data_IF_174429447965
#
_entry.id   IF_174429447965
#
_cell.length_a   1.000
_cell.length_b   1.000
_cell.length_c   1.000
_cell.angle_alpha   90.00
_cell.angle_beta   90.00
_cell.angle_gamma   90.00
#
_symmetry.space_group_name_H-M   'P 1'
#
loop_
_entity.id
_entity.type
_entity.pdbx_description
1 polymer ?
#
# COMPACT_ATOMS: atom_id res chain seq x y z
N UNK A 1 39.03 29.73 17.49
CA UNK A 1 37.71 29.96 16.85
C UNK A 1 36.68 28.54 16.88
N UNK A 2 36.31 28.74 18.00
CA UNK A 2 35.03 27.45 18.31
C UNK A 2 33.32 27.63 18.09
N UNK A 3 33.45 29.00 17.78
CA UNK A 3 31.87 29.30 17.30
C UNK A 3 31.41 29.07 16.07
N UNK A 4 32.08 28.86 14.64
CA UNK A 4 31.90 28.32 13.36
C UNK A 4 31.26 27.42 13.32
N UNK A 5 32.51 26.47 14.21
CA UNK A 5 31.86 25.05 14.37
C UNK A 5 30.90 24.64 14.74
N UNK A 6 30.07 25.41 16.10
CA UNK A 6 28.71 25.05 16.69
C UNK A 6 28.15 25.72 15.65
N UNK A 7 28.56 26.71 15.09
CA UNK A 7 27.15 27.31 14.12
C UNK A 7 26.86 26.62 13.04
N UNK A 8 27.97 25.75 12.26
CA UNK A 8 27.77 24.75 11.21
C UNK A 8 27.12 23.46 11.87
N UNK A 9 27.72 23.04 12.84
CA UNK A 9 26.61 21.79 13.70
C UNK A 9 25.03 21.98 13.72
N UNK A 10 24.72 23.43 14.42
CA UNK A 10 23.39 23.76 14.62
C UNK A 10 22.60 23.48 13.14
N UNK A 11 23.10 24.04 12.45
CA UNK A 11 22.66 24.35 11.08
C UNK A 11 22.79 22.80 10.26
N UNK A 12 23.35 21.99 10.12
CA UNK A 12 23.19 20.96 10.23
C UNK A 12 21.95 20.28 11.18
N UNK A 13 22.17 20.24 11.75
CA UNK A 13 21.32 19.25 12.81
C UNK A 13 19.58 20.24 11.95
N UNK A 14 19.36 21.36 11.89
CA UNK A 14 18.39 22.27 11.52
C UNK A 14 17.64 21.53 10.19
N UNK A 15 18.76 21.20 9.38
CA UNK A 15 18.84 20.96 7.95
C UNK A 15 18.43 19.23 8.00
N UNK A 16 19.03 18.21 9.11
CA UNK A 16 18.34 16.87 9.33
C UNK A 16 16.72 17.12 9.66
N UNK A 17 16.38 17.69 10.54
CA UNK A 17 15.12 18.27 11.43
C UNK A 17 14.23 18.44 10.04
N UNK A 18 14.35 19.62 9.17
CA UNK A 18 13.21 20.15 7.84
C UNK A 18 13.47 18.78 7.17
N UNK A 19 14.69 17.70 6.51
CA UNK A 19 14.49 16.67 5.73
C UNK A 19 13.67 15.74 6.22
N UNK A 20 13.86 15.22 7.65
CA UNK A 20 12.92 14.22 8.21
C UNK A 20 11.14 14.77 8.40
N UNK A 21 11.40 16.03 8.53
CA UNK A 21 10.26 16.74 8.51
C UNK A 21 9.08 16.30 7.20
N UNK A 22 10.36 16.89 5.93
CA UNK A 22 9.55 16.98 4.72
C UNK A 22 9.40 15.37 4.34
N UNK A 23 10.03 14.62 4.75
CA UNK A 23 9.95 12.92 4.38
C UNK A 23 8.70 12.33 5.61
N UNK A 24 8.57 13.24 6.19
CA UNK A 24 7.26 11.92 7.47
C UNK A 24 6.14 12.74 6.84
N UNK A 25 6.26 14.02 5.97
CA UNK A 25 4.68 14.32 5.61
C UNK A 25 4.46 13.68 4.57
N UNK A 26 5.45 13.84 3.34
CA UNK A 26 5.57 12.84 1.91
C UNK A 26 4.78 11.23 2.17
N UNK A 27 5.48 11.35 3.42
CA UNK A 27 5.16 9.49 3.10
C UNK A 27 3.62 9.47 4.10
N UNK A 28 3.40 10.05 4.32
CA UNK A 28 2.11 9.75 4.97
C UNK A 28 1.11 9.93 4.16
N UNK A 29 0.69 8.59 3.79
CA UNK A 29 -0.51 8.33 3.29
C UNK A 29 -1.78 8.53 3.97
N UNK A 30 -2.41 9.51 3.07
CA UNK A 30 -3.66 9.66 3.89
C UNK A 30 -4.52 8.58 3.99
N UNK A 31 -5.54 8.83 4.34
CA UNK A 31 -6.76 7.68 4.59
C UNK A 31 -8.13 8.39 4.86
N UNK A 32 -9.25 7.55 3.63
CA UNK A 32 -10.23 8.15 4.12
C UNK A 32 -11.11 7.77 5.15
N UNK A 33 -12.10 8.29 5.34
CA UNK A 33 -13.09 8.19 6.14
C UNK A 33 -13.73 6.36 6.10
N UNK A 34 -14.07 5.54 7.07
CA UNK A 34 -14.11 4.38 7.21
C UNK A 34 -15.70 4.55 6.27
N UNK A 35 -15.21 3.33 5.15
CA UNK A 35 -16.09 3.01 4.42
C UNK A 35 -17.47 2.05 4.49
N UNK A 36 -17.85 2.31 4.95
CA UNK A 36 -18.81 1.06 5.82
C UNK A 36 -19.39 -0.28 5.11
N UNK A 37 -19.24 -1.29 5.25
CA UNK A 37 -20.07 -2.28 4.62
C UNK A 37 -21.81 -2.44 5.54
N UNK A 38 -22.64 -2.34 4.87
CA UNK A 38 -24.11 -2.46 5.51
C UNK A 38 -24.07 -3.71 6.01
N UNK A 39 -24.83 -3.92 6.77
CA UNK A 39 -25.45 -5.33 7.87
C UNK A 39 -24.26 -5.87 8.10
N UNK A 40 -22.84 -5.84 8.18
CA UNK A 40 -22.23 -6.23 8.45
C UNK A 40 -20.81 -6.13 9.69
N UNK A 41 -21.41 -4.79 10.47
CA UNK A 41 -20.57 -4.15 11.35
C UNK A 41 -19.07 -3.68 10.64
N UNK A 42 -18.99 -4.01 9.48
CA UNK A 42 -17.16 -4.10 8.98
C UNK A 42 -17.16 -2.45 8.21
N UNK A 43 -16.22 -1.63 8.74
CA UNK A 43 -15.67 -0.18 8.38
C UNK A 43 -14.53 -0.21 8.00
N UNK A 44 -13.71 0.37 6.34
CA UNK A 44 -12.40 -0.12 6.45
C UNK A 44 -12.48 1.23 5.62
N UNK A 45 -11.12 1.62 6.16
CA UNK A 45 -10.40 3.42 5.37
C UNK A 45 -9.54 2.57 4.68
N UNK A 46 -9.28 3.42 3.11
CA UNK A 46 -8.82 3.33 2.27
C UNK A 46 -7.76 4.12 1.89
N UNK A 47 -6.66 4.46 1.42
CA UNK A 47 -5.76 5.29 0.65
C UNK A 47 -6.48 6.23 -0.22
N UNK A 48 -6.14 7.88 0.36
CA UNK A 48 -7.05 8.43 -0.55
C UNK A 48 -6.34 9.87 -0.62
N UNK A 49 -6.55 10.66 -1.15
CA UNK A 49 -6.11 11.97 -1.35
C UNK A 49 -5.05 12.16 -2.52
N UNK A 50 -4.35 13.11 -2.92
CA UNK A 50 -3.41 13.52 -4.15
C UNK A 50 -2.59 12.17 -4.36
N UNK A 51 -2.95 11.92 -5.82
CA UNK A 51 -2.99 10.69 -6.74
C UNK A 51 -3.51 9.44 -6.45
N UNK A 52 -4.35 9.41 -5.25
CA UNK A 52 -5.18 8.41 -5.17
C UNK A 52 -6.41 8.04 -5.21
N UNK A 53 -6.87 7.43 -6.87
CA UNK A 53 -8.19 7.21 -6.80
C UNK A 53 -8.98 6.37 -5.96
N UNK A 54 -10.12 6.69 -5.62
CA UNK A 54 -10.60 5.39 -4.55
C UNK A 54 -12.27 5.60 -5.03
N UNK A 55 -12.56 4.31 -5.04
CA UNK A 55 -13.55 3.94 -5.13
C UNK A 55 -15.02 4.24 -4.21
N UNK A 56 -14.53 5.08 -2.98
CA UNK A 56 -15.52 5.27 -1.79
C UNK A 56 -16.48 4.35 -1.41
N UNK A 57 -17.23 3.06 -1.93
CA UNK A 57 -18.03 2.72 -1.92
C UNK A 57 -17.49 1.15 -1.94
N UNK A 58 -18.51 0.25 -1.57
CA UNK A 58 -18.03 -1.66 -1.53
C UNK A 58 -18.74 -1.55 -3.11
N UNK A 59 -18.08 -2.58 -3.70
CA UNK A 59 -18.16 -3.05 -5.09
C UNK A 59 -18.72 -4.58 -4.72
N UNK A 60 -19.95 -5.15 -4.87
CA UNK A 60 -20.25 -6.33 -4.98
C UNK A 60 -20.38 -7.30 -6.14
N UNK A 61 -19.58 -8.07 -6.34
CA UNK A 61 -19.63 -8.88 -7.47
C UNK A 61 -19.10 -10.46 -7.54
N UNK A 62 -19.49 -11.55 -7.49
CA UNK A 62 -18.84 -12.61 -7.09
C UNK A 62 -18.95 -13.19 -6.18
N UNK A 63 -19.92 -13.07 -5.54
CA UNK A 63 -20.17 -13.19 -3.85
C UNK A 63 -19.15 -12.66 -3.20
N UNK A 64 -18.06 -11.49 -3.32
CA UNK A 64 -17.12 -10.97 -2.78
C UNK A 64 -18.09 -9.23 -2.62
N UNK A 65 -17.17 -8.56 -1.67
CA UNK A 65 -17.59 -7.00 -1.66
C UNK A 65 -16.34 -7.07 -1.93
N UNK A 66 -16.11 -5.73 -2.51
CA UNK A 66 -14.60 -5.17 -2.71
C UNK A 66 -14.69 -3.72 -2.65
N UNK A 67 -13.75 -3.48 -2.47
CA UNK A 67 -13.45 -1.92 -1.98
C UNK A 67 -11.58 -1.70 -2.65
N UNK A 68 -11.50 -0.63 -3.59
CA UNK A 68 -10.02 -0.47 -3.80
C UNK A 68 -10.10 1.00 -4.08
N UNK A 69 -8.45 0.92 -4.26
CA UNK A 69 -8.33 2.48 -4.48
C UNK A 69 -6.68 1.98 -5.08
N UNK A 70 -6.46 3.16 -6.42
CA UNK A 70 -5.15 3.18 -7.47
C UNK A 70 -4.84 4.33 -7.55
N UNK A 71 -3.17 4.56 -7.09
CA UNK A 71 -2.29 5.49 -7.31
C UNK A 71 -2.19 5.56 -8.37
N UNK A 72 -2.86 7.20 -9.32
CA UNK A 72 -2.35 7.05 -10.50
C UNK A 72 -0.94 8.25 -10.61
N UNK A 73 0.24 8.00 -11.07
CA UNK A 73 1.35 7.75 -11.33
C UNK A 73 1.48 8.15 -12.73
N UNK A 74 1.99 9.64 -13.31
CA UNK A 74 2.50 10.00 -14.55
C UNK A 74 3.00 8.70 -15.43
N UNK A 75 2.53 8.40 -16.25
CA UNK A 75 3.38 7.76 -17.76
C UNK A 75 4.58 6.39 -16.77
N UNK A 76 4.24 5.33 -17.29
CA UNK A 76 4.91 4.23 -17.41
C UNK A 76 5.07 2.88 -16.63
N UNK A 77 4.42 2.71 -15.35
CA UNK A 77 4.93 1.57 -14.47
C UNK A 77 3.50 1.14 -14.09
N UNK A 78 3.39 0.10 -13.33
CA UNK A 78 2.36 -0.32 -12.79
C UNK A 78 1.66 0.57 -11.69
N UNK A 79 0.55 0.97 -11.76
CA UNK A 79 0.18 1.87 -10.58
C UNK A 79 0.28 1.06 -9.16
N UNK A 80 0.51 2.00 -7.88
CA UNK A 80 0.45 1.36 -7.00
C UNK A 80 -1.29 1.04 -6.70
N UNK A 81 -1.34 -0.01 -5.94
CA UNK A 81 -2.99 -0.47 -5.95
C UNK A 81 -3.34 -1.22 -4.32
N UNK A 82 -4.39 -0.75 -3.72
CA UNK A 82 -5.01 -1.67 -2.46
C UNK A 82 -6.09 -1.88 -3.16
N UNK A 83 -6.20 -3.19 -2.40
CA UNK A 83 -7.93 -3.93 -2.86
C UNK A 83 -8.08 -4.40 -1.44
N UNK A 84 -9.49 -4.25 -1.24
CA UNK A 84 -9.73 -4.80 0.43
C UNK A 84 -10.96 -5.67 0.15
N UNK A 85 -10.58 -6.97 0.39
CA UNK A 85 -11.84 -8.32 0.06
C UNK A 85 -12.57 -8.52 1.29
N UNK A 86 -13.84 -8.47 0.79
CA UNK A 86 -14.73 -9.76 2.59
C UNK A 86 -15.39 -10.60 1.98
N UNK A 87 -15.30 -11.96 1.88
CA UNK A 87 -15.45 -12.67 1.89
C UNK A 87 -16.47 -13.38 2.68
N UNK A 88 -17.92 -13.42 2.16
CA UNK A 88 -18.77 -14.34 2.86
C UNK A 88 -18.74 -15.13 3.96
N UNK A 89 -18.01 -16.42 2.91
CA UNK A 89 -18.12 -17.77 3.37
C UNK A 89 -16.68 -18.15 2.46
N UNK A 90 -15.69 -17.75 3.13
CA UNK A 90 -13.97 -17.63 2.92
C UNK A 90 -13.78 -19.31 3.35
N UNK A 91 -13.50 -20.10 3.30
CA UNK A 91 -12.37 -21.21 3.47
C UNK A 91 -10.93 -20.21 3.17
N UNK A 92 -10.61 -19.87 4.36
CA UNK A 92 -9.48 -19.17 4.55
C UNK A 92 -8.28 -19.36 3.63
N UNK A 93 -7.95 -18.89 2.24
CA UNK A 93 -7.54 -19.54 1.26
C UNK A 93 -5.94 -19.09 2.26
N UNK A 94 -5.17 -20.38 1.33
CA UNK A 94 -3.59 -20.21 1.93
C UNK A 94 -2.92 -18.96 1.66
N UNK A 95 -1.86 -17.96 2.49
CA UNK A 95 -1.63 -17.28 2.10
C UNK A 95 -0.79 -16.79 0.56
N UNK A 96 -0.26 -17.67 0.42
CA UNK A 96 0.62 -18.14 -0.86
C UNK A 96 0.01 -18.43 -2.45
N UNK A 97 -1.51 -18.83 -2.11
CA UNK A 97 -2.37 -18.85 -3.13
C UNK A 97 -2.18 -17.55 -4.01
N UNK A 98 -2.93 -16.69 -3.02
CA UNK A 98 -3.46 -14.95 -3.44
C UNK A 98 -2.35 -14.23 -4.14
N UNK A 99 -0.64 -14.63 -3.59
CA UNK A 99 0.77 -13.89 -4.33
C UNK A 99 0.81 -14.52 -5.52
N UNK A 100 0.46 -16.02 -5.45
CA UNK A 100 0.54 -16.90 -6.76
C UNK A 100 -0.48 -16.45 -8.06
N UNK A 101 -1.62 -16.24 -7.67
CA UNK A 101 -2.75 -16.00 -8.68
C UNK A 101 -2.49 -14.60 -9.26
N UNK A 102 -2.31 -13.58 -8.30
CA UNK A 102 -1.39 -12.25 -8.95
C UNK A 102 -0.04 -11.61 -9.79
N UNK A 103 0.56 -12.77 -9.41
CA UNK A 103 1.78 -13.07 -9.85
C UNK A 103 1.68 -12.99 -11.60
N UNK A 104 0.40 -14.37 -11.58
CA UNK A 104 -0.58 -15.01 -12.98
C UNK A 104 -1.08 -13.74 -13.60
N UNK A 105 -1.92 -13.34 -12.94
CA UNK A 105 -2.08 -12.14 -13.72
C UNK A 105 -1.59 -10.94 -14.62
N UNK A 106 -0.57 -10.60 -13.59
CA UNK A 106 0.84 -9.66 -14.27
C UNK A 106 1.64 -10.04 -15.79
N UNK A 107 1.56 -11.32 -15.58
CA UNK A 107 2.63 -12.04 -16.17
C UNK A 107 4.03 -12.54 -15.81
N UNK A 108 3.83 -12.07 -14.39
CA UNK A 108 4.90 -11.81 -13.25
C UNK A 108 5.89 -13.04 -12.66
N UNK A 109 6.61 -13.48 -12.47
CA UNK A 109 7.33 -14.38 -11.71
C UNK A 109 7.45 -13.97 -10.39
N UNK A 110 7.28 -14.89 -9.24
CA UNK A 110 7.25 -14.46 -7.51
C UNK A 110 8.65 -14.94 -7.42
N UNK A 111 9.56 -13.55 -7.77
CA UNK A 111 10.90 -14.00 -7.44
C UNK A 111 11.52 -14.20 -5.53
N UNK A 112 10.66 -13.72 -4.77
CA UNK A 112 10.33 -13.66 -3.13
C UNK A 112 9.01 -13.76 -2.46
N UNK A 113 9.51 -14.29 -1.34
CA UNK A 113 8.10 -13.88 -0.53
C UNK A 113 8.36 -14.55 0.95
N UNK A 114 7.55 -13.26 1.71
CA UNK A 114 7.91 -13.48 3.46
C UNK A 114 6.49 -13.02 3.86
N UNK A 115 6.69 -13.01 5.12
CA UNK A 115 5.73 -12.69 5.66
C UNK A 115 6.44 -11.97 7.00
N UNK A 116 5.50 -10.32 7.47
CA UNK A 116 5.59 -9.95 8.40
C UNK A 116 4.86 -9.39 9.59
N UNK A 117 4.81 -10.37 10.74
CA UNK A 117 4.09 -9.82 11.78
C UNK A 117 3.64 -8.55 12.54
N UNK A 118 3.24 -7.76 12.85
CA UNK A 118 2.68 -6.32 13.38
C UNK A 118 1.55 -6.39 14.00
N UNK A 119 1.85 -6.81 15.55
CA UNK A 119 0.92 -6.33 16.50
C UNK A 119 0.23 -7.95 16.28
N UNK A 120 -1.13 -8.01 16.13
CA UNK A 120 -2.44 -9.26 15.84
C UNK A 120 -2.12 -9.40 14.11
N UNK A 121 -1.72 -8.56 13.02
CA UNK A 121 -1.60 -8.21 11.61
C UNK A 121 -0.66 -9.50 11.55
N UNK A 122 -0.96 -10.10 10.52
CA UNK A 122 -0.06 -10.77 9.77
C UNK A 122 -0.08 -10.90 8.39
N UNK A 123 1.20 -9.79 7.44
CA UNK A 123 1.43 -9.48 6.36
C UNK A 123 1.87 -10.16 5.58
N UNK A 124 1.73 -11.00 4.63
CA UNK A 124 2.11 -11.85 3.54
C UNK A 124 2.66 -10.64 2.23
N UNK A 125 3.58 -10.98 2.06
CA UNK A 125 4.24 -10.07 0.84
C UNK A 125 5.02 -11.25 0.20
N UNK A 126 4.99 -10.22 -1.05
CA UNK A 126 5.72 -10.92 -2.22
C UNK A 126 6.50 -9.78 -3.23
N UNK A 127 7.69 -10.55 -3.82
CA UNK A 127 8.22 -9.49 -4.77
C UNK A 127 7.95 -10.03 -5.82
N UNK A 128 7.25 -9.93 -6.99
CA UNK A 128 6.88 -9.82 -8.28
C UNK A 128 7.71 -9.36 -9.54
N UNK A 129 8.96 -10.03 -9.85
CA UNK A 129 9.14 -9.89 -11.02
C UNK A 129 8.68 -9.61 -12.48
N UNK A 130 7.88 -8.63 -13.04
CA UNK A 130 7.85 -8.98 -14.88
C UNK A 130 8.68 -9.60 -15.63
N UNK A 131 9.06 -11.10 -16.15
CA UNK A 131 9.78 -11.39 -17.33
C UNK A 131 9.84 -10.45 -18.36
N UNK A 132 11.15 -10.00 -18.84
CA UNK A 132 11.30 -8.74 -19.60
C UNK A 132 10.68 -9.63 -20.78
N UNK A 133 9.68 -8.86 -21.76
CA UNK A 133 9.02 -9.87 -23.11
C UNK A 133 10.39 -8.83 -23.90
N UNK A 134 11.27 -9.65 -24.02
CA UNK A 134 12.00 -9.07 -25.22
C UNK A 134 11.37 -9.18 -26.34
N UNK A 135 11.32 -8.04 -26.62
CA UNK A 135 10.54 -7.62 -28.41
C UNK A 135 11.76 -7.26 -29.37
#
# INVERSE_FOLDING_TARGET
MPADKIALLGLFIVALLIARFIVTSRSAIMFSEPVKLNYTGLSVSIPAGNGWQSEKKWKYQQNVFTLSSVFTIGSGGLPPQVHCRYLLAATNPAPDMRVKERASAIGGEVVETGQIQTGTLTIDWAHIKKADISL
#
